data_IF_596241558439
#
_entry.id   IF_596241558439
#
_cell.length_a   1.000
_cell.length_b   1.000
_cell.length_c   1.000
_cell.angle_alpha   90.00
_cell.angle_beta   90.00
_cell.angle_gamma   90.00
#
_symmetry.space_group_name_H-M   'P 1'
#
loop_
_entity.id
_entity.type
_entity.pdbx_description
1 polymer ?
#
# COMPACT_ATOMS: atom_id res chain seq x y z
N UNK A 1 32.62 6.78 31.32
CA UNK A 1 31.40 6.41 30.46
C UNK A 1 30.17 6.20 30.69
N UNK A 2 29.13 5.60 31.87
CA UNK A 2 27.92 6.10 32.44
C UNK A 2 27.12 7.36 31.68
N UNK A 3 27.79 8.58 32.19
CA UNK A 3 27.04 9.74 32.06
C UNK A 3 26.97 10.03 30.80
N UNK A 4 27.76 9.86 29.80
CA UNK A 4 27.41 9.84 27.98
C UNK A 4 26.53 9.20 27.47
N UNK A 5 26.06 7.94 28.15
CA UNK A 5 25.01 7.46 27.28
C UNK A 5 23.80 7.61 27.63
N UNK A 6 23.28 8.30 29.47
CA UNK A 6 22.52 8.82 29.60
C UNK A 6 21.86 9.81 29.43
N UNK A 7 22.88 10.93 28.71
CA UNK A 7 22.30 12.30 28.17
C UNK A 7 21.92 11.81 26.74
N UNK A 8 22.37 10.63 25.82
CA UNK A 8 22.27 10.72 24.42
C UNK A 8 20.80 9.89 24.27
N UNK A 9 20.55 8.68 25.18
CA UNK A 9 18.99 8.49 25.43
C UNK A 9 18.23 9.44 26.31
N UNK A 10 18.44 10.43 26.89
CA UNK A 10 17.57 11.60 27.11
C UNK A 10 17.62 12.80 26.13
N UNK A 11 18.15 12.75 25.01
CA UNK A 11 18.02 13.76 23.74
C UNK A 11 17.33 12.86 22.55
N UNK A 12 17.03 11.35 22.64
CA UNK A 12 16.30 10.58 22.07
C UNK A 12 14.63 10.84 22.63
N UNK A 13 14.75 10.74 23.98
CA UNK A 13 13.64 10.81 24.78
C UNK A 13 12.84 12.40 24.51
N UNK A 14 13.44 13.44 24.52
CA UNK A 14 13.29 14.78 24.49
C UNK A 14 12.92 14.92 23.20
N UNK A 15 12.79 14.60 21.68
CA UNK A 15 12.61 14.92 20.26
C UNK A 15 11.33 14.29 20.01
N UNK A 16 10.42 14.07 21.07
CA UNK A 16 8.77 13.86 20.98
C UNK A 16 8.04 15.16 20.23
N UNK A 17 9.08 16.57 19.04
CA UNK A 17 8.40 17.13 18.86
C UNK A 17 6.96 16.90 18.26
N UNK A 18 5.93 17.24 18.53
CA UNK A 18 4.65 17.19 18.90
C UNK A 18 4.74 17.02 16.95
N UNK A 19 4.52 15.88 16.19
CA UNK A 19 3.96 16.21 15.03
C UNK A 19 2.74 16.69 14.73
N UNK A 20 3.20 17.86 14.20
CA UNK A 20 1.82 18.67 13.79
C UNK A 20 1.02 17.75 12.43
N UNK A 21 -0.28 17.55 13.13
CA UNK A 21 -1.22 16.88 12.05
C UNK A 21 -0.95 17.61 11.21
N UNK A 22 -0.74 16.94 9.80
CA UNK A 22 -0.88 17.04 8.46
C UNK A 22 -2.04 16.40 7.82
N UNK A 23 -3.12 17.19 6.92
CA UNK A 23 -3.78 16.95 6.29
C UNK A 23 -3.36 16.62 5.20
N UNK A 24 -3.29 15.27 4.70
CA UNK A 24 -3.33 15.13 3.32
C UNK A 24 -3.85 14.45 2.00
N UNK A 25 -4.26 14.58 1.21
CA UNK A 25 -5.38 14.24 -0.16
C UNK A 25 -4.94 12.69 -0.34
N UNK A 26 -4.99 11.43 0.48
CA UNK A 26 -4.87 10.42 -0.23
C UNK A 26 -5.62 10.15 -1.44
N UNK A 27 -4.82 9.57 -2.36
CA UNK A 27 -5.35 8.66 -4.04
C UNK A 27 -5.00 7.62 -4.14
N UNK A 28 -6.10 6.39 -4.31
CA UNK A 28 -5.93 5.00 -4.52
C UNK A 28 -6.21 4.71 -6.33
N UNK A 29 -5.39 4.83 -6.98
CA UNK A 29 -5.45 4.22 -8.40
C UNK A 29 -5.98 2.93 -8.44
N UNK A 30 -6.75 2.16 -8.79
CA UNK A 30 -7.70 1.06 -9.10
C UNK A 30 -7.63 0.72 -10.39
N UNK A 31 -7.56 -0.57 -10.57
CA UNK A 31 -8.03 -0.67 -12.34
C UNK A 31 -9.59 -0.51 -12.78
N UNK A 32 -10.23 -0.66 -11.33
CA UNK A 32 -11.70 -0.03 -12.18
C UNK A 32 -12.18 1.39 -11.37
N UNK A 33 -11.40 1.72 -10.74
CA UNK A 33 -11.93 3.49 -9.97
C UNK A 33 -10.66 3.60 -9.28
N UNK A 34 -10.72 5.11 -9.74
CA UNK A 34 -9.70 6.30 -8.66
C UNK A 34 -10.15 6.79 -7.82
N UNK A 35 -10.11 6.30 -6.39
CA UNK A 35 -10.58 6.87 -5.23
C UNK A 35 -9.73 7.83 -4.39
N UNK A 36 -10.36 8.82 -3.48
CA UNK A 36 -9.63 9.87 -2.68
C UNK A 36 -10.49 9.65 -1.98
N UNK A 37 -9.81 10.60 -0.61
CA UNK A 37 -10.32 11.41 0.40
C UNK A 37 -9.38 12.54 1.42
N UNK A 38 -9.47 13.17 1.89
CA UNK A 38 -8.24 13.84 2.99
C UNK A 38 -8.65 13.21 3.87
N UNK A 39 -6.88 12.94 4.67
CA UNK A 39 -6.57 11.74 5.54
C UNK A 39 -5.90 12.78 6.80
N UNK A 40 -6.57 12.44 7.71
CA UNK A 40 -5.64 13.10 9.10
C UNK A 40 -4.69 11.95 9.13
N UNK A 41 -3.17 12.43 8.96
CA UNK A 41 -1.99 11.16 9.15
C UNK A 41 -1.76 11.25 10.46
N UNK A 42 -2.36 11.70 11.17
CA UNK A 42 -2.06 10.70 12.55
C UNK A 42 -2.94 10.23 13.55
N UNK A 43 -4.34 10.36 12.80
CA UNK A 43 -5.34 9.36 13.21
C UNK A 43 -5.76 8.03 12.49
N UNK A 44 -5.20 8.80 11.39
CA UNK A 44 -5.84 7.91 9.90
C UNK A 44 -7.03 7.71 9.59
N UNK A 45 -8.03 8.81 10.06
CA UNK A 45 -9.95 8.69 9.78
C UNK A 45 -9.67 9.76 8.03
N UNK A 46 -10.60 9.69 7.69
CA UNK A 46 -10.78 10.09 6.19
C UNK A 46 -11.75 11.09 6.89
N UNK A 47 -11.73 12.52 6.49
CA UNK A 47 -11.83 13.98 6.86
C UNK A 47 -13.37 14.33 6.14
N UNK A 48 -13.74 13.56 5.20
CA UNK A 48 -14.46 13.56 4.50
C UNK A 48 -15.03 12.18 3.70
N UNK A 49 -16.31 11.93 3.25
CA UNK A 49 -17.01 10.97 2.30
C UNK A 49 -15.69 10.67 1.21
N UNK A 50 -15.24 9.10 0.79
CA UNK A 50 -14.38 9.00 -0.38
C UNK A 50 -15.08 9.08 -1.67
N UNK A 51 -14.77 10.01 -2.48
CA UNK A 51 -15.30 10.38 -3.93
C UNK A 51 -14.23 9.49 -4.72
N UNK A 52 -15.35 8.49 -5.34
CA UNK A 52 -14.96 8.04 -6.70
C UNK A 52 -15.11 8.15 -8.33
N UNK A 53 -13.81 8.35 -9.03
CA UNK A 53 -14.06 8.41 -10.40
C UNK A 53 -13.79 7.26 -10.96
N UNK A 54 -14.35 6.68 -12.34
CA UNK A 54 -14.48 5.83 -12.79
C UNK A 54 -12.92 5.58 -13.52
N UNK A 55 -11.80 4.56 -13.14
CA UNK A 55 -10.73 4.64 -13.97
C UNK A 55 -10.67 4.72 -15.14
N UNK A 56 -10.16 5.98 -16.29
CA UNK A 56 -10.18 5.69 -17.60
C UNK A 56 -9.89 4.70 -18.07
N UNK A 57 -10.16 4.55 -19.66
CA UNK A 57 -9.81 3.12 -20.77
C UNK A 57 -9.39 3.87 -21.54
N UNK A 58 -8.41 3.97 -21.97
CA UNK A 58 -7.35 3.24 -21.42
C UNK A 58 -6.68 4.10 -20.44
N UNK A 59 -6.01 3.59 -19.40
CA UNK A 59 -5.78 4.29 -18.46
C UNK A 59 -4.22 4.56 -18.25
N UNK A 60 -4.38 5.51 -19.57
CA UNK A 60 -2.82 6.34 -19.90
C UNK A 60 -2.50 6.98 -18.72
N UNK A 61 -1.47 7.57 -18.44
CA UNK A 61 -0.71 8.22 -17.75
C UNK A 61 -1.41 9.93 -17.87
N UNK A 62 -1.61 10.45 -18.96
CA UNK A 62 -2.36 11.90 -19.31
C UNK A 62 -3.77 11.43 -18.87
N UNK A 63 -4.81 10.11 -18.83
CA UNK A 63 -5.62 10.01 -18.29
C UNK A 63 -6.27 10.01 -16.90
N UNK A 64 -5.40 9.50 -16.62
CA UNK A 64 -5.47 9.24 -14.85
C UNK A 64 -4.99 10.66 -14.62
N UNK A 65 -4.12 11.16 -14.84
CA UNK A 65 -3.70 12.34 -13.82
C UNK A 65 -4.45 13.75 -13.92
N UNK A 66 -5.70 13.81 -14.92
CA UNK A 66 -6.27 14.36 -15.25
C UNK A 66 -7.89 13.42 -14.17
N UNK A 67 -8.09 12.33 -14.08
CA UNK A 67 -9.16 11.91 -12.79
C UNK A 67 -8.73 11.86 -11.63
N UNK A 68 -7.40 12.10 -11.17
CA UNK A 68 -6.81 12.69 -10.01
C UNK A 68 -7.07 14.06 -9.82
N UNK A 69 -6.76 15.41 -11.00
CA UNK A 69 -7.06 16.89 -10.58
C UNK A 69 -8.47 17.22 -10.13
N UNK A 70 -10.03 16.06 -11.06
CA UNK A 70 -10.65 15.96 -10.82
C UNK A 70 -11.30 15.69 -9.04
N UNK A 71 -10.48 15.03 -8.68
CA UNK A 71 -10.84 14.17 -7.26
C UNK A 71 -10.42 16.01 -6.32
N UNK A 72 -9.32 16.43 -6.71
CA UNK A 72 -8.28 17.42 -6.01
C UNK A 72 -9.50 18.91 -6.12
N UNK A 73 -10.16 18.86 -7.33
CA UNK A 73 -11.20 19.57 -7.56
C UNK A 73 -12.46 19.75 -6.70
N UNK A 74 -12.92 18.58 -6.97
CA UNK A 74 -14.24 17.98 -5.64
C UNK A 74 -13.81 18.23 -4.22
N UNK A 75 -12.83 18.38 -3.90
CA UNK A 75 -12.67 18.44 -2.83
C UNK A 75 -12.04 20.02 -2.63
N UNK A 76 -12.22 21.20 -3.63
CA UNK A 76 -11.53 22.47 -3.68
C UNK A 76 -9.73 21.99 -3.00
N UNK A 77 -8.53 21.41 -2.94
CA UNK A 77 -8.22 21.09 -1.98
C UNK A 77 -6.49 21.38 -2.55
N UNK A 78 -5.75 22.11 -1.39
CA UNK A 78 -4.76 23.38 -1.33
C UNK A 78 -3.58 22.31 -0.81
N UNK A 79 -4.01 21.91 -0.23
CA UNK A 79 -2.65 20.19 0.80
C UNK A 79 -1.67 19.71 -0.54
N UNK A 80 -1.28 19.00 0.28
CA UNK A 80 -0.71 17.96 -0.41
C UNK A 80 -1.47 16.66 -0.68
N UNK A 81 -0.46 15.59 -1.32
CA UNK A 81 -0.91 14.10 -2.00
C UNK A 81 -0.46 13.49 -1.63
N UNK A 82 -1.07 12.26 -1.71
CA UNK A 82 -0.12 11.34 -1.69
C UNK A 82 -1.05 10.45 -2.89
N UNK A 83 0.04 9.37 -3.29
CA UNK A 83 -0.98 9.06 -4.42
C UNK A 83 -0.60 7.11 -4.78
N UNK A 84 -0.96 6.66 -4.58
CA UNK A 84 -0.43 5.09 -4.72
C UNK A 84 -0.98 4.49 -6.28
N UNK A 85 -0.03 3.83 -6.74
CA UNK A 85 -0.43 3.36 -8.29
C UNK A 85 0.03 1.86 -7.94
N UNK A 86 -0.61 0.93 -9.20
CA UNK A 86 -0.24 -0.24 -9.02
C UNK A 86 0.85 -0.77 -9.78
N UNK A 87 1.91 -0.58 -9.29
CA UNK A 87 2.99 -0.66 -9.95
C UNK A 87 4.56 -0.43 -9.07
N UNK A 88 5.68 -0.93 -9.28
CA UNK A 88 7.12 -0.61 -9.06
C UNK A 88 7.30 0.35 -9.53
N UNK A 89 7.44 1.95 -7.80
CA UNK A 89 7.87 2.93 -7.79
C UNK A 89 9.28 3.44 -7.13
N UNK A 90 9.78 4.00 -8.47
CA UNK A 90 11.41 4.33 -7.69
C UNK A 90 11.72 5.58 -7.90
N UNK A 91 12.25 6.62 -7.29
CA UNK A 91 12.42 8.25 -7.62
C UNK A 91 11.03 8.80 -8.09
N UNK A 92 9.89 8.52 -7.69
CA UNK A 92 8.70 8.90 -8.63
C UNK A 92 8.27 8.58 -9.80
N UNK A 93 8.94 7.48 -10.46
CA UNK A 93 8.93 6.62 -12.09
C UNK A 93 8.50 5.58 -11.28
N UNK A 94 7.82 4.99 -12.75
CA UNK A 94 6.87 3.52 -12.73
C UNK A 94 8.17 3.03 -13.43
N UNK A 95 8.53 1.72 -12.53
CA UNK A 95 9.25 0.71 -13.36
C UNK A 95 8.91 -0.34 -13.85
N UNK A 96 7.42 -0.76 -13.13
CA UNK A 96 6.48 -1.49 -14.22
C UNK A 96 5.10 -1.55 -14.51
N UNK A 97 4.39 -2.18 -15.17
CA UNK A 97 3.41 -1.83 -15.77
C UNK A 97 2.21 -3.17 -15.82
N UNK A 98 2.04 -4.20 -15.13
CA UNK A 98 1.54 -4.91 -15.54
C UNK A 98 0.19 -4.75 -15.19
N UNK A 99 -0.44 -4.34 -13.88
CA UNK A 99 -1.82 -4.01 -14.22
C UNK A 99 -2.17 -2.37 -14.75
N UNK A 100 -1.42 -2.03 -15.30
CA UNK A 100 -1.86 -0.62 -15.79
C UNK A 100 -1.13 -0.81 -17.24
N UNK A 101 -1.92 0.30 -17.71
CA UNK A 101 -1.76 0.51 -19.02
C UNK A 101 0.28 0.58 -19.61
N UNK A 102 0.75 0.06 -20.25
CA UNK A 102 2.24 0.00 -20.48
C UNK A 102 3.05 1.61 -20.81
N UNK A 103 1.94 2.19 -21.48
CA UNK A 103 2.46 3.49 -21.38
C UNK A 103 3.03 4.19 -19.73
N UNK A 104 2.82 3.68 -18.92
CA UNK A 104 3.58 4.33 -17.97
C UNK A 104 5.00 3.74 -17.47
N UNK A 105 5.30 3.18 -18.37
CA UNK A 105 7.04 2.21 -17.96
C UNK A 105 7.62 3.80 -18.27
N UNK A 106 8.34 3.67 -17.31
CA UNK A 106 9.76 5.31 -17.08
C UNK A 106 9.12 6.18 -16.68
N UNK A 107 7.61 6.19 -16.51
CA UNK A 107 6.80 7.51 -16.59
C UNK A 107 6.70 8.31 -15.02
N UNK A 108 7.65 9.37 -15.23
CA UNK A 108 7.61 10.52 -14.14
C UNK A 108 6.03 10.93 -13.23
N UNK A 109 5.72 10.00 -12.74
CA UNK A 109 4.38 9.84 -12.24
C UNK A 109 4.18 11.01 -11.14
N UNK A 110 5.18 11.60 -10.32
CA UNK A 110 5.33 12.61 -9.85
C UNK A 110 5.27 13.71 -10.30
N UNK A 111 6.34 14.02 -11.19
CA UNK A 111 5.96 15.04 -11.67
C UNK A 111 4.92 15.30 -12.63
N UNK A 112 4.32 14.59 -13.09
CA UNK A 112 3.00 14.44 -14.24
C UNK A 112 1.76 14.51 -13.55
N UNK A 113 1.57 14.03 -12.40
CA UNK A 113 0.56 13.88 -11.12
C UNK A 113 0.49 15.50 -10.49
N UNK A 114 2.02 15.97 -10.38
CA UNK A 114 2.37 17.41 -9.91
C UNK A 114 1.97 18.47 -10.53
N UNK A 115 2.07 18.61 -12.21
CA UNK A 115 2.20 19.08 -13.20
C UNK A 115 0.26 19.20 -13.49
N UNK A 116 -0.31 18.09 -12.95
CA UNK A 116 -1.90 18.34 -13.39
C UNK A 116 -2.82 19.04 -12.42
N UNK A 117 -2.34 18.88 -10.99
CA UNK A 117 -3.01 19.14 -9.56
C UNK A 117 -2.41 20.26 -9.45
N UNK A 118 -1.68 20.96 -9.65
CA UNK A 118 -0.44 21.83 -9.03
C UNK A 118 -0.33 21.70 -7.72
N UNK A 119 0.07 21.08 -7.17
CA UNK A 119 0.12 20.50 -5.85
C UNK A 119 1.43 19.49 -5.19
N UNK A 120 2.35 19.94 -4.22
CA UNK A 120 3.14 18.66 -4.05
C UNK A 120 2.59 17.12 -3.87
N UNK A 121 3.39 16.58 -3.97
CA UNK A 121 2.41 15.02 -4.47
C UNK A 121 3.68 13.94 -4.24
N UNK A 122 3.30 12.78 -3.61
CA UNK A 122 4.66 11.93 -3.25
C UNK A 122 3.23 10.57 -4.08
N UNK A 123 4.35 9.67 -4.87
CA UNK A 123 3.85 8.52 -5.09
C UNK A 123 4.44 7.48 -4.58
N UNK A 124 3.71 5.66 -4.41
CA UNK A 124 4.26 4.61 -3.79
C UNK A 124 2.91 3.75 -4.30
N UNK A 125 3.77 2.20 -4.66
CA UNK A 125 3.24 1.32 -4.77
C UNK A 125 1.89 0.85 -4.09
N UNK A 126 0.60 0.39 -4.55
CA UNK A 126 -0.42 0.42 -3.84
C UNK A 126 -0.51 -0.53 -2.76
N UNK A 127 0.10 -1.46 -3.02
CA UNK A 127 0.28 -2.70 -1.81
C UNK A 127 1.44 -2.35 -0.76
N UNK A 128 2.31 -1.72 -1.10
CA UNK A 128 3.16 -0.83 0.31
C UNK A 128 2.06 0.32 0.96
N UNK A 129 1.29 1.02 0.43
CA UNK A 129 0.25 2.08 0.73
C UNK A 129 0.01 1.34 1.91
N UNK A 130 -0.78 0.16 1.48
CA UNK A 130 -2.01 -0.97 1.77
C UNK A 130 -1.44 -1.12 2.99
N UNK A 131 -0.43 -1.65 2.77
CA UNK A 131 0.52 -1.62 4.10
C UNK A 131 1.34 -0.98 5.15
N UNK A 132 1.36 -0.02 4.72
CA UNK A 132 1.42 1.48 5.68
C UNK A 132 0.55 1.71 6.37
N UNK A 133 -0.88 1.60 6.04
CA UNK A 133 -2.09 2.02 6.95
C UNK A 133 -2.37 1.06 7.67
N UNK A 134 -2.53 -0.81 7.06
CA UNK A 134 -2.53 -1.38 8.43
C UNK A 134 -1.56 -1.42 9.17
N UNK A 135 -0.08 -1.06 8.96
CA UNK A 135 0.95 -1.50 10.18
C UNK A 135 0.92 -0.33 10.84
N UNK A 136 0.11 0.56 10.78
CA UNK A 136 0.03 2.14 11.62
C UNK A 136 -1.52 2.03 12.18
N UNK A 137 -2.60 1.69 11.55
CA UNK A 137 -3.81 2.01 12.53
C UNK A 137 -4.33 0.79 12.58
N UNK A 138 -4.05 -0.11 11.49
CA UNK A 138 -4.83 -1.40 11.07
C UNK A 138 -4.10 -2.92 12.19
N UNK A 139 -4.16 -4.06 11.52
CA UNK A 139 -3.85 -5.45 11.85
C UNK A 139 -2.17 -5.73 11.89
N UNK A 140 -1.67 -4.82 11.44
CA UNK A 140 -0.65 -4.62 11.74
C UNK A 140 0.56 -3.89 13.13
N UNK A 141 -0.89 -3.20 13.67
CA UNK A 141 -0.67 -1.82 14.44
C UNK A 141 0.06 -2.78 15.96
N UNK A 142 1.28 -1.98 16.13
CA UNK A 142 2.25 -2.55 17.58
C UNK A 142 2.65 -3.93 16.66
N UNK A 143 2.85 -4.38 16.08
CA UNK A 143 3.90 -5.65 15.62
C UNK A 143 5.39 -5.32 15.34
N UNK A 144 5.47 -6.66 15.85
CA UNK A 144 7.15 -6.14 15.31
C UNK A 144 7.88 -7.48 14.86
N UNK A 145 9.18 -7.49 14.47
CA UNK A 145 9.58 -8.58 13.26
C UNK A 145 9.17 -8.95 12.20
N UNK A 146 9.03 -9.74 11.53
CA UNK A 146 8.50 -9.62 10.06
C UNK A 146 7.27 -10.01 9.62
N UNK A 147 6.40 -8.69 8.91
CA UNK A 147 5.43 -8.67 8.62
C UNK A 147 5.06 -8.76 7.14
N UNK A 148 4.05 -9.56 6.34
CA UNK A 148 4.23 -9.22 5.39
C UNK A 148 2.68 -9.29 4.96
N UNK A 149 2.67 -8.26 4.32
CA UNK A 149 0.89 -8.09 3.47
C UNK A 149 0.68 -8.69 2.52
N UNK A 150 -0.44 -9.21 2.05
CA UNK A 150 -0.78 -9.99 1.02
C UNK A 150 -2.37 -9.31 0.37
N UNK A 151 -1.70 -8.28 -0.83
CA UNK A 151 -3.26 -8.28 -1.17
C UNK A 151 -3.70 -8.48 -2.18
N UNK A 152 -5.08 -9.58 -2.01
CA UNK A 152 -5.50 -10.22 -3.35
C UNK A 152 -6.94 -9.92 -3.83
N UNK A 153 -6.26 -9.71 -5.18
CA UNK A 153 -7.64 -8.74 -6.28
C UNK A 153 -7.68 -9.28 -7.54
N UNK A 154 -6.86 -8.37 -8.55
CA UNK A 154 -6.56 -8.83 -10.06
C UNK A 154 -5.66 -9.73 -9.93
N UNK A 155 -4.60 -9.14 -9.31
CA UNK A 155 -3.42 -9.78 -8.98
C UNK A 155 -3.09 -10.37 -7.69
N UNK A 156 -2.09 -10.73 -7.26
CA UNK A 156 -1.14 -10.21 -5.54
C UNK A 156 -0.27 -9.83 -5.61
N UNK A 157 -0.60 -8.36 -5.03
CA UNK A 157 0.50 -7.21 -4.29
C UNK A 157 0.92 -7.75 -3.11
N UNK A 158 2.13 -7.73 -3.00
CA UNK A 158 2.72 -7.46 -1.68
C UNK A 158 3.09 -6.18 -0.81
N UNK A 159 3.55 -6.19 0.22
CA UNK A 159 4.08 -5.08 1.29
C UNK A 159 5.05 -5.89 2.09
N UNK A 160 5.96 -5.66 2.52
CA UNK A 160 6.79 -6.61 3.54
C UNK A 160 7.37 -5.36 4.87
N UNK A 161 7.14 -5.16 5.94
CA UNK A 161 7.57 -4.77 7.44
C UNK A 161 8.59 -5.55 7.41
N UNK A 162 9.50 -4.48 8.15
CA UNK A 162 10.90 -5.39 9.72
C UNK A 162 10.86 -4.18 10.70
N UNK A 163 10.14 -5.04 11.25
CA UNK A 163 10.13 -4.00 12.86
C UNK A 163 9.07 -2.83 12.32
N UNK A 164 8.49 -2.85 11.36
CA UNK A 164 7.46 -1.78 11.09
C UNK A 164 7.82 -0.69 10.09
N UNK A 165 9.36 -1.28 9.98
CA UNK A 165 9.91 0.09 8.12
C UNK A 165 10.03 -1.15 6.98
N UNK A 166 8.85 -0.60 6.47
CA UNK A 166 9.03 -0.94 4.56
C UNK A 166 10.05 -1.39 4.00
N UNK A 167 9.87 -2.27 3.28
CA UNK A 167 10.91 -2.65 2.30
C UNK A 167 10.13 -2.72 1.06
N UNK A 168 9.65 -1.18 0.38
CA UNK A 168 9.14 -0.88 -1.01
C UNK A 168 9.75 -1.97 -1.82
N UNK A 169 8.69 -1.49 -2.62
CA UNK A 169 8.49 -2.63 -4.05
C UNK A 169 8.62 -4.21 -3.95
N UNK A 170 8.37 -4.73 -2.91
CA UNK A 170 8.42 -6.44 -2.81
C UNK A 170 7.20 -6.59 -3.77
N UNK A 171 7.48 -7.71 -4.91
CA UNK A 171 6.55 -8.24 -6.20
C UNK A 171 6.43 -9.97 -5.86
N UNK A 172 6.11 -9.89 -4.50
CA UNK A 172 6.47 -11.80 -4.04
C UNK A 172 5.26 -12.41 -5.00
N UNK A 173 3.99 -11.43 -5.32
CA UNK A 173 2.76 -12.02 -5.96
C UNK A 173 3.61 -12.92 -7.61
N UNK A 174 4.76 -12.43 -8.39
CA UNK A 174 5.33 -13.08 -9.10
C UNK A 174 6.71 -14.37 -9.08
N UNK A 175 6.19 -14.53 -7.66
CA UNK A 175 7.15 -15.82 -7.28
C UNK A 175 6.57 -17.21 -8.22
N UNK A 176 7.79 -17.83 -8.22
CA UNK A 176 7.11 -19.18 -9.49
C UNK A 176 6.78 -19.98 -8.60
N UNK A 177 5.35 -20.45 -8.57
CA UNK A 177 4.70 -21.43 -8.03
C UNK A 177 3.81 -22.53 -9.13
N UNK A 178 4.17 -23.06 -9.09
CA UNK A 178 3.88 -24.98 -10.09
C UNK A 178 4.12 -24.10 -11.28
N UNK A 179 5.72 -23.52 -11.98
CA UNK A 179 5.62 -23.30 -12.97
C UNK A 179 5.50 -21.77 -13.68
N UNK A 180 4.74 -21.49 -13.02
CA UNK A 180 4.31 -19.96 -12.84
C UNK A 180 3.83 -18.85 -11.92
N UNK A 181 3.62 -17.43 -12.20
CA UNK A 181 3.60 -16.43 -11.72
C UNK A 181 2.38 -16.77 -10.49
N UNK A 182 2.49 -16.85 -9.22
CA UNK A 182 1.84 -16.94 -8.23
C UNK A 182 0.84 -16.18 -8.28
N UNK A 183 0.60 -14.93 -8.89
CA UNK A 183 -0.64 -14.32 -9.00
C UNK A 183 -1.20 -14.52 -10.09
N UNK A 184 -0.93 -15.26 -11.32
CA UNK A 184 -1.78 -16.57 -11.96
C UNK A 184 -2.70 -17.51 -11.88
N UNK A 185 -2.20 -17.93 -10.63
CA UNK A 185 -2.86 -19.08 -10.08
C UNK A 185 -3.67 -18.78 -8.74
N UNK A 186 -3.38 -17.93 -7.98
CA UNK A 186 -3.63 -18.03 -6.47
C UNK A 186 -4.59 -16.30 -6.20
N UNK A 187 -4.54 -15.43 -7.52
CA UNK A 187 -5.17 -14.25 -7.30
C UNK A 187 -6.98 -14.42 -6.79
N UNK A 188 -7.44 -13.18 -6.37
CA UNK A 188 -9.13 -13.78 -6.28
C UNK A 188 -9.58 -13.64 -7.84
N UNK A 189 -9.24 -12.72 -8.94
CA UNK A 189 -9.63 -13.15 -10.05
C UNK A 189 -9.57 -14.26 -10.64
N UNK A 190 -8.62 -15.23 -10.41
CA UNK A 190 -8.41 -16.80 -11.11
C UNK A 190 -9.47 -17.11 -10.02
N UNK A 191 -10.11 -17.23 -8.85
CA UNK A 191 -11.31 -17.98 -8.63
C UNK A 191 -12.34 -17.53 -8.81
N UNK A 192 -12.82 -16.33 -9.57
CA UNK A 192 -14.16 -15.43 -10.03
C UNK A 192 -14.03 -16.15 -11.82
N UNK A 193 -12.69 -15.66 -12.35
CA UNK A 193 -13.03 -15.89 -13.58
C UNK A 193 -12.88 -17.92 -14.22
N UNK A 194 -12.63 -18.80 -12.74
CA UNK A 194 -12.57 -20.09 -12.99
C UNK A 194 -13.92 -21.06 -12.52
N UNK A 195 -14.72 -19.82 -11.73
CA UNK A 195 -15.55 -20.72 -10.96
C UNK A 195 -15.10 -21.29 -9.70
N UNK A 196 -14.02 -20.97 -9.35
CA UNK A 196 -13.69 -21.89 -8.06
C UNK A 196 -14.82 -21.86 -7.02
N UNK A 197 -14.96 -23.16 -6.00
CA UNK A 197 -15.28 -23.00 -4.97
C UNK A 197 -14.07 -22.21 -3.58
N UNK A 198 -14.52 -21.75 -2.62
CA UNK A 198 -13.84 -21.31 -1.59
C UNK A 198 -12.91 -22.22 -1.45
N UNK A 199 -13.06 -23.82 -1.48
CA UNK A 199 -12.24 -24.39 -0.47
C UNK A 199 -11.61 -24.92 -1.79
N UNK A 200 -11.61 -24.72 -3.14
CA UNK A 200 -10.58 -24.97 -3.79
C UNK A 200 -9.86 -23.72 -4.51
N UNK A 201 -10.62 -22.51 -3.90
CA UNK A 201 -9.07 -21.69 -4.07
C UNK A 201 -8.31 -20.92 -2.65
N UNK A 202 -9.14 -21.79 -1.23
CA UNK A 202 -8.40 -21.82 -0.36
C UNK A 202 -6.96 -22.36 -0.57
N UNK A 203 -6.89 -24.24 -1.03
CA UNK A 203 -5.78 -24.68 -1.42
C UNK A 203 -4.65 -23.52 -1.95
N UNK A 204 -4.93 -23.21 -2.92
CA UNK A 204 -4.13 -22.44 -3.80
C UNK A 204 -3.55 -21.11 -2.97
N UNK A 205 -4.54 -20.20 -2.24
CA UNK A 205 -4.27 -19.32 -1.39
C UNK A 205 -3.06 -19.57 -0.37
N UNK A 206 -3.41 -21.03 0.37
CA UNK A 206 -2.72 -21.40 1.03
C UNK A 206 -1.19 -22.31 0.56
N UNK A 207 -1.14 -22.69 -0.44
CA UNK A 207 -0.66 -23.22 -1.35
C UNK A 207 0.83 -21.83 -1.41
N UNK A 208 0.54 -20.47 -1.67
CA UNK A 208 1.28 -19.45 -1.94
C UNK A 208 1.59 -18.89 -0.85
N UNK A 209 0.96 -19.07 0.66
CA UNK A 209 1.62 -18.74 1.52
C UNK A 209 2.86 -19.42 2.19
N UNK A 210 2.25 -20.69 2.02
CA UNK A 210 3.36 -21.49 2.51
C UNK A 210 4.87 -21.29 1.93
N UNK A 211 4.91 -20.80 0.27
CA UNK A 211 6.09 -20.44 -0.26
C UNK A 211 6.56 -19.47 0.27
N UNK A 212 5.86 -18.10 0.35
CA UNK A 212 5.88 -16.88 1.52
C UNK A 212 6.80 -17.35 3.04
N UNK A 213 6.05 -18.65 3.74
CA UNK A 213 6.86 -18.86 4.80
C UNK A 213 8.17 -19.89 4.73
N UNK A 214 8.02 -20.38 3.63
CA UNK A 214 9.41 -21.04 3.27
C UNK A 214 10.79 -20.35 2.98
N UNK A 215 10.82 -19.03 2.66
CA UNK A 215 11.40 -17.96 1.64
C UNK A 215 11.65 -16.84 3.27
N UNK A 216 10.50 -16.45 4.06
CA UNK A 216 10.53 -15.40 4.96
C UNK A 216 10.23 -15.73 6.71
N UNK A 217 9.77 -16.59 6.44
CA UNK A 217 9.79 -17.42 8.02
C UNK A 217 8.98 -15.72 8.70
N UNK A 218 8.15 -14.87 8.48
CA UNK A 218 7.08 -14.43 8.66
C UNK A 218 6.07 -14.21 10.04
N UNK A 219 6.33 -13.26 10.71
CA UNK A 219 5.54 -13.54 12.01
C UNK A 219 4.46 -12.97 12.25
N UNK A 220 3.60 -12.19 10.83
CA UNK A 220 2.71 -12.28 10.72
C UNK A 220 2.27 -12.08 9.54
N UNK A 221 1.00 -12.31 8.67
CA UNK A 221 0.77 -12.15 7.34
C UNK A 221 -0.82 -11.92 7.24
N UNK A 222 -0.86 -10.53 7.11
CA UNK A 222 -2.32 -9.74 6.74
C UNK A 222 -2.52 -9.86 5.21
N UNK A 223 -4.26 -10.41 5.29
CA UNK A 223 -4.61 -10.57 4.30
C UNK A 223 -5.43 -9.02 3.58
N UNK A 224 -5.25 -8.61 2.38
CA UNK A 224 -5.94 -7.21 2.34
C UNK A 224 -6.56 -7.62 0.77
N UNK A 225 -7.12 -6.15 -0.02
CA UNK A 225 -7.91 -6.40 -1.15
C UNK A 225 -9.50 -6.59 -0.99
N UNK A 226 -9.88 -6.76 -1.96
CA UNK A 226 -11.42 -7.15 -1.90
C UNK A 226 -12.07 -7.73 -1.20
N UNK A 227 -11.19 -8.89 -1.73
CA UNK A 227 -11.80 -10.66 -0.89
C UNK A 227 -11.58 -10.56 0.77
N UNK A 228 -10.81 -9.80 1.13
CA UNK A 228 -10.66 -9.56 3.03
C UNK A 228 -12.15 -9.39 3.37
N UNK A 229 -12.87 -8.74 2.71
CA UNK A 229 -14.16 -8.95 3.28
C UNK A 229 -14.89 -10.63 3.55
N UNK A 230 -14.26 -11.25 2.70
CA UNK A 230 -15.00 -12.73 2.72
C UNK A 230 -13.57 -13.34 3.06
N UNK A 231 -13.26 -13.02 4.75
CA UNK A 231 -12.25 -13.97 5.11
C UNK A 231 -12.62 -15.16 5.19
N UNK A 232 -13.91 -15.33 6.52
CA UNK A 232 -14.49 -16.20 6.94
C UNK A 232 -14.68 -17.33 6.17
N UNK A 233 -14.78 -17.65 4.70
CA UNK A 233 -15.20 -18.40 3.63
C UNK A 233 -13.71 -19.11 3.54
N UNK A 234 -12.44 -18.63 3.51
CA UNK A 234 -11.37 -19.07 3.36
C UNK A 234 -9.91 -19.09 4.09
N UNK A 235 -9.78 -18.26 5.38
CA UNK A 235 -9.05 -17.55 6.01
C UNK A 235 -8.92 -19.43 7.16
N UNK A 236 -10.61 -19.67 7.81
CA UNK A 236 -10.13 -20.82 8.41
C UNK A 236 -9.74 -22.18 7.73
N UNK A 237 -9.53 -22.46 6.62
CA UNK A 237 -8.78 -23.11 5.41
C UNK A 237 -7.57 -23.38 5.35
N UNK A 238 -6.96 -22.86 5.80
CA UNK A 238 -5.74 -22.54 5.78
C UNK A 238 -5.03 -22.90 6.92
N UNK A 239 -3.41 -23.40 6.36
CA UNK A 239 -2.92 -24.15 7.43
C UNK A 239 -1.42 -24.14 7.85
N UNK A 240 -1.12 -22.91 7.83
CA UNK A 240 0.17 -22.03 8.02
C UNK A 240 -0.17 -21.68 9.55
N UNK A 241 1.27 -22.28 9.96
CA UNK A 241 2.12 -21.84 11.55
C UNK A 241 2.13 -20.78 11.91
N UNK A 242 2.59 -19.66 10.92
CA UNK A 242 2.36 -18.28 10.69
C UNK A 242 1.03 -17.44 10.95
N UNK A 243 0.36 -16.81 12.04
CA UNK A 243 -0.76 -16.59 12.14
C UNK A 243 -1.09 -15.55 11.03
N UNK A 244 -2.50 -16.06 10.16
CA UNK A 244 -2.88 -15.15 9.58
C UNK A 244 -3.93 -14.27 9.76
N UNK A 245 -4.28 -12.88 9.40
CA UNK A 245 -5.46 -12.04 9.64
C UNK A 245 -5.73 -11.03 8.58
N UNK A 246 -7.51 -11.29 8.89
CA UNK A 246 -7.68 -10.42 7.57
C UNK A 246 -7.11 -8.70 7.96
N UNK A 247 -7.10 -7.78 6.56
CA UNK A 247 -7.11 -6.51 6.75
C UNK A 247 -8.06 -5.61 7.51
N UNK A 248 -7.83 -4.92 8.21
CA UNK A 248 -8.72 -4.01 9.04
C UNK A 248 -9.72 -2.82 8.51
N UNK A 249 -8.54 -1.98 7.80
CA UNK A 249 -8.89 -1.17 7.12
C UNK A 249 -9.62 -0.70 5.63
N UNK A 250 -9.40 -2.26 4.89
CA UNK A 250 -10.54 -2.71 3.81
C UNK A 250 -10.25 -1.35 2.99
N UNK A 251 -11.29 -1.52 2.46
CA UNK A 251 -11.10 -0.38 0.79
C UNK A 251 -10.27 1.09 1.03
N UNK A 252 -10.36 1.52 2.63
CA UNK A 252 -9.79 2.92 2.89
C UNK A 252 -8.35 2.67 3.32
N UNK A 253 -7.87 1.35 3.22
CA UNK A 253 -6.35 1.47 3.35
C UNK A 253 -5.48 1.91 2.10
N UNK A 254 -5.68 1.68 1.05
CA UNK A 254 -4.75 2.42 -0.15
C UNK A 254 -5.11 3.96 0.01
N UNK A 255 -6.33 4.42 0.27
CA UNK A 255 -6.23 6.12 0.46
C UNK A 255 -5.37 6.49 1.73
N UNK A 256 -5.43 5.61 2.80
CA UNK A 256 -4.72 6.09 3.96
C UNK A 256 -3.55 6.02 4.19
N UNK A 257 -3.04 5.12 3.63
CA UNK A 257 -2.07 4.25 2.69
C UNK A 257 -1.06 5.52 2.27
N UNK A 258 -1.71 5.80 1.08
CA UNK A 258 -0.97 7.04 0.13
C UNK A 258 -0.99 8.17 1.15
N UNK A 259 -1.53 8.88 1.64
CA UNK A 259 -1.49 10.08 2.74
C UNK A 259 -0.16 9.67 3.72
N UNK A 260 -0.02 8.55 3.93
CA UNK A 260 1.13 8.15 5.07
C UNK A 260 2.56 8.19 4.34
N UNK A 261 2.03 8.07 3.09
CA UNK A 261 3.11 7.67 2.27
C UNK A 261 3.74 9.13 2.00
N UNK A 262 3.18 10.04 1.65
CA UNK A 262 3.61 11.37 1.22
C UNK A 262 4.49 12.16 2.74
N UNK A 263 3.92 11.56 4.04
CA UNK A 263 4.40 12.18 4.87
C UNK A 263 5.81 11.53 5.48
N UNK A 264 5.60 9.79 4.78
CA UNK A 264 7.14 9.89 5.28
C UNK A 264 8.20 10.03 4.32
N UNK A 265 7.98 10.39 3.24
CA UNK A 265 8.98 10.55 2.01
C UNK A 265 9.13 12.06 2.50
N UNK A 266 8.57 12.99 3.16
CA UNK A 266 8.47 14.44 3.40
C UNK A 266 9.52 14.24 4.65
N UNK A 267 9.38 13.33 5.47
CA UNK A 267 10.37 13.37 7.08
C UNK A 267 11.56 12.69 6.50
N UNK A 268 11.69 11.99 5.60
CA UNK A 268 13.02 11.02 5.05
C UNK A 268 13.66 12.38 4.30
N UNK A 269 13.06 13.20 3.69
CA UNK A 269 13.55 14.64 3.06
C UNK A 269 14.16 15.62 4.07
N UNK A 270 13.34 15.85 4.97
CA UNK A 270 13.94 16.54 6.22
C UNK A 270 14.66 16.13 7.23
N UNK A 271 15.37 14.54 7.13
CA UNK A 271 16.65 13.98 8.06
C UNK A 271 17.59 13.73 6.86
N UNK A 272 17.22 14.06 5.63
CA UNK A 272 18.52 14.31 4.91
C UNK A 272 19.13 15.23 4.85
N UNK A 273 18.25 16.96 4.75
CA UNK A 273 18.54 18.28 4.92
C UNK A 273 18.97 18.59 6.27
N UNK A 274 19.35 17.85 7.16
CA UNK A 274 20.06 17.89 8.87
C UNK A 274 21.28 17.53 9.23
N UNK A 275 21.21 16.30 8.37
CA UNK A 275 22.63 15.53 8.28
C UNK A 275 23.55 15.70 7.27
N UNK A 276 23.35 16.59 6.21
CA UNK A 276 24.30 17.12 4.75
C UNK A 276 24.39 18.57 5.46
#
# INVERSE_FOLDING_TARGET
MLRYHLLYWRRLAASKKRVTAIKVLGIDVGGSGIKGAPVDTTSGKLLAERRRVATPQPATPRAVARAVARIVEHFAWQGPLGCALPAVVKDGRLRTAANISRSWLGVDAQALIRKSTKRPVSVINDADAAGYAEMTFGAGRRRSGLVIMVTLGTGIGTALFVNGHLVPNTELGHLVLHGRDAETWAAESVRENKGLSWKKWARRVDAYLHLLQRYFWPDLIIIGGGVSKKWDKFLPRLTLPTPVVPARLRNDAGIIGAALGYEHQRQRARRKLALG
#
